data_IF_493800673963
#
_entry.id   IF_493800673963
#
_cell.length_a   1.000
_cell.length_b   1.000
_cell.length_c   1.000
_cell.angle_alpha   90.00
_cell.angle_beta   90.00
_cell.angle_gamma   90.00
#
_symmetry.space_group_name_H-M   'P 1'
#
loop_
_entity.id
_entity.type
_entity.pdbx_description
1 polymer ?
#
# COMPACT_ATOMS: atom_id res chain seq x y z
N UNK A 1 -23.50 35.10 27.37
CA UNK A 1 -23.09 35.61 25.90
C UNK A 1 -23.76 36.70 25.92
N UNK A 2 -22.93 38.06 25.62
CA UNK A 2 -23.64 39.14 25.43
C UNK A 2 -24.06 39.27 23.59
N UNK A 3 -25.36 39.59 23.58
CA UNK A 3 -26.03 39.70 22.23
C UNK A 3 -25.10 40.72 21.59
N UNK A 4 -25.23 40.59 19.85
CA UNK A 4 -23.87 41.89 19.51
C UNK A 4 -24.98 42.64 18.95
N UNK A 5 -24.84 44.19 19.14
CA UNK A 5 -25.90 45.28 18.97
C UNK A 5 -26.54 45.22 17.62
N UNK A 6 -27.91 45.55 17.86
CA UNK A 6 -28.50 45.45 16.20
C UNK A 6 -27.94 46.60 15.08
N UNK A 7 -27.64 46.59 13.99
CA UNK A 7 -27.12 47.51 13.41
C UNK A 7 -28.34 47.97 12.32
N UNK A 8 -28.37 49.53 12.75
CA UNK A 8 -29.52 50.50 11.91
C UNK A 8 -29.58 49.64 10.49
N UNK A 9 -29.90 49.11 9.77
CA UNK A 9 -30.09 48.92 8.27
C UNK A 9 -31.24 49.88 7.31
N UNK A 10 -31.74 51.02 8.35
CA UNK A 10 -32.21 51.41 7.49
C UNK A 10 -31.86 52.81 6.09
N UNK A 11 -30.05 52.79 6.26
CA UNK A 11 -29.68 52.93 5.35
C UNK A 11 -29.71 52.59 3.62
N UNK A 12 -30.34 51.07 3.90
CA UNK A 12 -30.27 49.97 2.70
C UNK A 12 -31.90 50.39 2.03
N UNK A 13 -32.62 50.62 2.90
CA UNK A 13 -34.23 50.75 2.72
C UNK A 13 -34.26 51.72 1.92
N UNK A 14 -35.34 51.34 0.73
CA UNK A 14 -35.18 52.07 -0.53
C UNK A 14 -36.98 53.12 0.33
N UNK A 15 -36.68 54.37 0.02
CA UNK A 15 -37.48 55.31 0.45
C UNK A 15 -38.69 55.85 -0.33
N UNK A 16 -40.08 55.69 -0.07
CA UNK A 16 -40.88 56.64 -0.65
C UNK A 16 -40.39 57.72 -1.73
N UNK A 17 -39.76 58.78 -1.17
CA UNK A 17 -38.85 60.08 -2.22
C UNK A 17 -37.97 59.56 -3.13
N UNK A 18 -37.36 58.41 -2.83
CA UNK A 18 -36.40 57.39 -3.81
C UNK A 18 -37.01 57.08 -4.63
N UNK A 19 -37.90 56.33 -4.45
CA UNK A 19 -38.72 55.63 -5.40
C UNK A 19 -39.76 56.58 -6.36
N UNK A 20 -40.19 57.58 -5.91
CA UNK A 20 -40.53 58.63 -6.92
C UNK A 20 -39.96 59.60 -7.92
N UNK A 21 -38.83 59.75 -7.08
CA UNK A 21 -37.58 60.17 -7.85
C UNK A 21 -36.85 59.29 -9.18
N UNK A 22 -36.76 58.30 -8.61
CA UNK A 22 -36.80 56.72 -10.15
C UNK A 22 -38.24 56.68 -10.95
N UNK A 23 -38.97 57.41 -10.34
CA UNK A 23 -40.36 57.28 -11.62
C UNK A 23 -40.27 58.59 -12.62
N UNK A 24 -39.84 59.44 -11.85
CA UNK A 24 -40.04 61.00 -12.36
C UNK A 24 -38.92 60.69 -13.43
N UNK A 25 -37.61 60.41 -13.41
CA UNK A 25 -35.99 60.34 -14.09
C UNK A 25 -36.32 58.56 -15.15
N UNK A 26 -37.60 57.96 -14.73
CA UNK A 26 -37.84 57.22 -16.08
C UNK A 26 -39.10 57.82 -16.92
N UNK A 27 -39.51 58.81 -16.72
CA UNK A 27 -40.58 59.20 -17.49
C UNK A 27 -40.21 60.52 -18.40
N UNK A 28 -39.40 60.68 -18.55
CA UNK A 28 -38.76 62.13 -19.47
C UNK A 28 -37.85 60.97 -20.53
N UNK A 29 -38.69 61.55 -21.48
CA UNK A 29 -38.09 61.26 -23.01
C UNK A 29 -36.41 61.97 -23.00
N UNK A 30 -35.05 61.21 -23.41
CA UNK A 30 -35.11 59.82 -24.27
C UNK A 30 -35.49 59.02 -22.60
N UNK A 31 -36.01 57.26 -22.65
CA UNK A 31 -36.05 56.72 -21.87
C UNK A 31 -34.45 56.38 -21.02
N UNK A 32 -34.03 56.61 -20.10
CA UNK A 32 -32.62 56.05 -19.68
C UNK A 32 -33.10 55.13 -18.81
N UNK A 33 -33.67 53.95 -18.77
CA UNK A 33 -33.89 52.99 -17.74
C UNK A 33 -32.78 52.73 -16.24
N UNK A 34 -33.16 52.92 -15.34
CA UNK A 34 -32.24 52.82 -14.12
C UNK A 34 -32.32 51.05 -13.59
N UNK A 35 -31.42 50.59 -13.77
CA UNK A 35 -31.31 48.84 -13.30
C UNK A 35 -31.54 49.37 -11.96
N UNK A 36 -31.98 47.86 -11.99
CA UNK A 36 -32.72 47.86 -10.27
C UNK A 36 -31.62 47.65 -8.87
N UNK A 37 -31.54 48.54 -8.19
CA UNK A 37 -29.72 48.70 -7.35
C UNK A 37 -29.92 46.87 -6.85
N UNK A 38 -28.46 46.88 -6.94
CA UNK A 38 -27.48 45.38 -6.89
C UNK A 38 -27.56 45.22 -4.92
N UNK A 39 -28.47 44.56 -4.83
CA UNK A 39 -28.63 43.54 -3.78
C UNK A 39 -27.54 42.39 -3.31
N UNK A 40 -26.78 42.40 -1.99
CA UNK A 40 -25.85 41.81 -1.55
C UNK A 40 -26.66 41.25 0.44
N UNK A 41 -26.61 40.07 0.48
CA UNK A 41 -27.09 39.64 1.88
C UNK A 41 -26.14 38.63 2.16
N UNK A 42 -26.22 38.55 3.46
CA UNK A 42 -25.28 37.42 4.69
C UNK A 42 -25.98 36.58 5.17
N UNK A 43 -26.52 35.14 4.64
CA UNK A 43 -27.59 34.21 5.67
C UNK A 43 -26.38 33.62 6.39
N UNK A 44 -26.55 33.81 7.65
CA UNK A 44 -25.81 32.85 8.96
C UNK A 44 -27.00 31.86 9.47
N UNK A 45 -26.73 30.54 9.43
CA UNK A 45 -27.07 29.37 9.72
C UNK A 45 -26.47 28.78 11.11
N UNK A 46 -27.67 29.25 12.15
CA UNK A 46 -27.32 28.41 13.57
C UNK A 46 -27.78 27.31 14.12
N UNK A 47 -28.00 26.01 13.03
CA UNK A 47 -28.87 25.14 14.14
C UNK A 47 -28.66 24.60 15.22
N UNK A 48 -30.21 25.07 15.90
CA UNK A 48 -29.86 24.64 17.83
C UNK A 48 -30.26 23.30 18.00
N UNK A 49 -31.00 22.48 16.94
CA UNK A 49 -31.19 21.11 17.74
C UNK A 49 -31.16 20.13 16.37
N UNK A 50 -30.29 19.30 16.30
CA UNK A 50 -30.24 18.19 15.25
C UNK A 50 -30.56 16.89 15.34
N UNK A 51 -31.60 16.82 16.66
CA UNK A 51 -31.99 15.26 16.51
C UNK A 51 -31.40 14.60 17.13
N UNK A 52 -29.72 15.09 17.61
CA UNK A 52 -28.48 14.09 18.36
C UNK A 52 -27.60 13.72 17.01
N UNK A 53 -27.59 13.86 15.73
CA UNK A 53 -27.15 13.18 14.95
C UNK A 53 -25.47 13.84 15.18
N UNK A 54 -25.26 14.86 15.28
CA UNK A 54 -23.92 15.64 15.85
C UNK A 54 -23.44 14.50 16.45
N UNK A 55 -23.47 13.93 17.48
CA UNK A 55 -23.35 12.82 18.48
C UNK A 55 -22.80 11.71 17.95
N UNK A 56 -23.97 11.07 17.05
CA UNK A 56 -23.91 10.06 16.54
C UNK A 56 -22.50 10.09 15.52
N UNK A 57 -22.21 10.83 14.67
CA UNK A 57 -21.28 11.42 13.56
C UNK A 57 -20.11 11.43 14.12
N UNK A 58 -19.74 11.99 15.61
CA UNK A 58 -18.64 11.86 16.50
C UNK A 58 -18.65 10.70 16.81
N UNK A 59 -18.99 10.15 17.61
CA UNK A 59 -19.33 8.43 17.74
C UNK A 59 -18.90 6.91 16.33
N UNK A 60 -19.35 7.45 15.35
CA UNK A 60 -18.92 7.00 14.33
C UNK A 60 -17.81 7.24 13.86
N UNK A 61 -17.30 8.77 13.98
CA UNK A 61 -15.70 9.15 12.86
C UNK A 61 -14.75 8.51 14.09
N UNK A 62 -15.24 8.26 15.86
CA UNK A 62 -14.53 7.81 16.70
C UNK A 62 -13.78 6.43 16.80
N UNK A 63 -15.55 5.56 16.24
CA UNK A 63 -14.98 4.35 15.74
C UNK A 63 -14.24 3.98 14.51
N UNK A 64 -14.67 4.73 13.45
CA UNK A 64 -13.28 4.44 12.30
C UNK A 64 -11.91 4.77 12.65
N UNK A 65 -11.84 6.11 13.51
CA UNK A 65 -10.40 6.21 13.72
C UNK A 65 -9.73 4.82 14.73
N UNK A 66 -10.90 4.22 15.55
CA UNK A 66 -10.14 2.99 16.32
C UNK A 66 -9.87 2.15 15.44
N UNK A 67 -11.15 1.53 14.28
CA UNK A 67 -10.63 0.70 13.26
C UNK A 67 -9.60 0.86 12.39
N UNK A 68 -9.31 2.29 12.25
CA UNK A 68 -7.77 2.17 11.51
C UNK A 68 -6.65 1.94 12.01
N UNK A 69 -6.74 2.36 13.25
CA UNK A 69 -5.52 2.00 13.91
C UNK A 69 -5.08 0.39 14.76
N UNK A 70 -6.05 -0.54 14.71
CA UNK A 70 -6.70 -1.71 14.69
C UNK A 70 -6.33 -2.40 12.93
N UNK A 71 -6.21 -1.79 11.84
CA UNK A 71 -6.21 -2.06 10.95
C UNK A 71 -4.45 -1.83 10.74
N UNK A 72 -3.85 -0.82 11.34
CA UNK A 72 -2.45 -0.35 11.14
C UNK A 72 -1.45 -1.55 11.87
N UNK A 73 -2.19 -1.80 12.96
CA UNK A 73 -1.60 -2.67 14.34
C UNK A 73 -1.22 -4.14 13.42
N UNK A 74 -2.91 -4.39 12.67
CA UNK A 74 -2.94 -5.79 12.06
C UNK A 74 -1.60 -5.92 10.58
N UNK A 75 -1.63 -4.78 10.03
CA UNK A 75 -0.41 -4.75 8.97
C UNK A 75 0.95 -4.91 9.30
N UNK A 76 0.85 -4.27 10.63
CA UNK A 76 2.45 -4.39 11.37
C UNK A 76 2.49 -5.48 11.61
N UNK A 77 1.87 -6.31 12.92
CA UNK A 77 1.77 -7.60 12.89
C UNK A 77 1.90 -8.70 11.27
N UNK A 78 1.30 -8.06 10.42
CA UNK A 78 1.53 -8.85 9.31
C UNK A 78 2.71 -8.62 8.33
N UNK A 79 3.34 -8.19 8.34
CA UNK A 79 4.61 -7.32 7.91
C UNK A 79 5.76 -8.01 9.11
N UNK A 80 6.04 -8.06 10.22
CA UNK A 80 6.53 -9.03 10.99
C UNK A 80 6.83 -10.42 10.78
N UNK A 81 5.23 -10.95 10.61
CA UNK A 81 5.23 -12.35 10.09
C UNK A 81 5.65 -12.43 9.27
N UNK A 82 5.94 -11.79 7.92
CA UNK A 82 6.30 -12.24 6.18
C UNK A 82 7.64 -11.63 6.78
N UNK A 83 8.17 -10.68 7.25
CA UNK A 83 9.92 -10.71 7.36
C UNK A 83 10.24 -11.97 8.05
N UNK A 84 9.45 -12.35 9.10
CA UNK A 84 10.11 -13.21 9.66
C UNK A 84 10.10 -14.47 9.51
N UNK A 85 8.95 -15.20 8.38
CA UNK A 85 9.07 -15.81 7.24
C UNK A 85 10.20 -15.91 6.60
N UNK A 86 9.76 -15.18 5.83
CA UNK A 86 11.33 -15.04 4.78
C UNK A 86 12.65 -15.53 4.86
N UNK A 87 13.06 -14.45 5.97
CA UNK A 87 14.05 -14.99 7.02
C UNK A 87 14.31 -16.60 7.19
N UNK A 88 13.66 -17.49 7.55
CA UNK A 88 13.67 -18.77 7.62
C UNK A 88 13.56 -19.60 6.70
N UNK A 89 13.06 -18.81 5.62
CA UNK A 89 13.38 -19.31 4.54
C UNK A 89 14.22 -19.24 3.85
N UNK A 90 14.71 -18.16 3.84
CA UNK A 90 16.32 -18.02 3.17
C UNK A 90 17.34 -18.82 4.01
N UNK A 91 17.16 -19.09 5.14
CA UNK A 91 18.25 -19.86 6.51
C UNK A 91 17.65 -21.00 5.93
N UNK A 92 16.45 -21.89 5.76
CA UNK A 92 16.24 -22.91 5.19
C UNK A 92 17.00 -23.42 3.66
N UNK A 93 17.08 -22.15 2.79
CA UNK A 93 17.67 -22.33 1.67
C UNK A 93 18.91 -22.78 1.35
N UNK A 94 19.61 -21.86 1.89
CA UNK A 94 20.99 -22.03 2.62
C UNK A 94 21.81 -23.13 3.29
N UNK A 95 20.74 -23.57 4.37
CA UNK A 95 21.35 -24.77 4.27
C UNK A 95 20.96 -25.85 3.25
N UNK A 96 19.75 -25.74 2.52
CA UNK A 96 19.65 -26.77 1.53
C UNK A 96 20.70 -26.98 0.52
N UNK A 97 21.16 -25.75 0.30
CA UNK A 97 22.27 -25.57 -0.93
C UNK A 97 23.57 -25.94 -0.36
N UNK A 98 23.58 -26.22 1.02
CA UNK A 98 24.84 -26.54 1.55
C UNK A 98 24.81 -28.62 1.80
N UNK A 99 23.77 -28.71 1.98
CA UNK A 99 23.57 -30.20 1.86
C UNK A 99 23.65 -30.48 0.57
N UNK A 100 23.22 -29.61 -0.05
CA UNK A 100 23.03 -30.30 -2.15
C UNK A 100 25.03 -30.77 -2.44
N UNK A 101 25.44 -29.48 -2.12
CA UNK A 101 27.00 -29.42 -2.06
C UNK A 101 27.54 -30.78 -1.98
N UNK A 102 27.12 -31.03 -0.75
CA UNK A 102 27.93 -32.29 0.51
C UNK A 102 27.41 -33.23 -0.79
N UNK A 103 26.15 -33.46 -1.14
CA UNK A 103 25.49 -34.80 -1.60
C UNK A 103 26.75 -34.58 -3.30
N UNK A 104 26.88 -33.59 -3.11
CA UNK A 104 27.21 -33.50 -4.67
C UNK A 104 28.56 -34.51 -4.48
N UNK A 105 29.73 -34.02 -3.95
CA UNK A 105 30.67 -35.18 -3.40
C UNK A 105 30.89 -36.42 -3.22
N UNK A 106 29.61 -36.72 -2.71
CA UNK A 106 29.54 -37.72 -1.85
C UNK A 106 29.04 -38.73 -3.81
N UNK A 107 27.73 -38.16 -4.98
CA UNK A 107 27.57 -38.42 -6.12
C UNK A 107 29.13 -38.61 -7.26
N UNK A 108 29.73 -37.62 -7.07
CA UNK A 108 31.03 -37.76 -7.84
C UNK A 108 31.98 -38.76 -7.70
N UNK A 109 31.93 -39.47 -5.87
CA UNK A 109 32.69 -40.62 -5.98
C UNK A 109 32.10 -41.79 -5.78
N UNK A 110 30.80 -41.83 -6.22
CA UNK A 110 29.90 -43.23 -6.45
C UNK A 110 30.26 -43.38 -8.09
N UNK A 111 29.94 -42.31 -9.06
CA UNK A 111 30.43 -41.70 -10.60
C UNK A 111 32.01 -42.30 -10.41
N UNK A 112 32.77 -42.23 -9.91
CA UNK A 112 34.07 -42.52 -9.89
C UNK A 112 34.17 -43.68 -9.36
N UNK A 113 33.52 -44.68 -8.48
CA UNK A 113 33.61 -46.17 -8.39
C UNK A 113 33.11 -47.04 -9.19
N UNK A 114 31.89 -46.29 -10.15
CA UNK A 114 31.34 -46.94 -10.76
C UNK A 114 32.27 -47.10 -11.83
N UNK A 115 32.52 -45.92 -12.78
CA UNK A 115 33.74 -45.92 -13.69
C UNK A 115 34.88 -47.49 -13.73
N UNK A 116 35.61 -47.28 -12.64
CA UNK A 116 36.35 -47.76 -12.35
C UNK A 116 35.75 -49.65 -12.13
N UNK A 117 34.49 -49.74 -11.66
CA UNK A 117 34.20 -51.54 -11.56
C UNK A 117 34.09 -51.48 -13.33
N UNK A 118 33.41 -51.13 -14.07
CA UNK A 118 33.15 -50.85 -15.55
C UNK A 118 34.52 -51.00 -16.05
N UNK A 119 35.36 -50.05 -16.17
CA UNK A 119 36.51 -50.49 -16.53
C UNK A 119 37.19 -51.75 -16.31
N UNK A 120 37.12 -52.47 -15.18
CA UNK A 120 37.33 -53.40 -14.46
C UNK A 120 36.73 -54.81 -15.26
N UNK A 121 35.59 -55.22 -15.79
CA UNK A 121 34.67 -55.60 -15.96
C UNK A 121 33.38 -56.00 -15.27
N UNK A 122 33.77 -55.22 -13.85
CA UNK A 122 33.14 -55.65 -12.25
C UNK A 122 32.04 -55.09 -12.20
N UNK A 123 31.32 -54.15 -13.35
CA UNK A 123 30.11 -53.80 -13.57
C UNK A 123 29.49 -53.92 -14.72
N UNK A 124 28.21 -53.51 -15.52
CA UNK A 124 27.68 -53.30 -16.15
C UNK A 124 27.34 -52.39 -16.34
N UNK A 125 27.20 -51.82 -18.02
CA UNK A 125 26.47 -50.23 -18.34
C UNK A 125 25.66 -49.55 -17.79
N UNK A 126 24.68 -50.59 -17.52
CA UNK A 126 23.60 -50.17 -16.87
C UNK A 126 23.78 -49.10 -15.30
N UNK A 127 24.87 -50.26 -14.65
CA UNK A 127 25.40 -49.89 -13.15
C UNK A 127 26.06 -48.35 -13.45
N UNK A 128 27.01 -48.20 -14.30
CA UNK A 128 27.34 -46.46 -14.94
C UNK A 128 26.65 -45.61 -15.52
N UNK A 129 25.57 -46.57 -16.16
CA UNK A 129 24.42 -45.45 -16.60
C UNK A 129 23.47 -44.52 -15.34
N UNK A 130 23.36 -45.86 -14.58
CA UNK A 130 22.37 -45.18 -13.15
C UNK A 130 23.46 -44.01 -12.69
N UNK A 131 24.77 -44.44 -12.22
CA UNK A 131 25.39 -43.39 -11.59
C UNK A 131 25.69 -41.77 -12.34
N UNK A 132 26.07 -42.12 -13.45
CA UNK A 132 25.67 -40.94 -14.29
C UNK A 132 24.41 -39.83 -14.41
N UNK A 133 23.51 -40.82 -14.28
CA UNK A 133 22.50 -40.11 -13.79
C UNK A 133 21.76 -39.61 -12.60
N UNK A 134 22.30 -40.36 -11.60
CA UNK A 134 21.93 -39.64 -10.29
C UNK A 134 23.53 -38.21 -10.09
N UNK A 135 24.45 -38.25 -10.89
CA UNK A 135 25.24 -37.29 -11.01
C UNK A 135 24.43 -35.99 -11.45
N UNK A 136 24.08 -36.00 -12.92
CA UNK A 136 23.07 -34.78 -13.37
C UNK A 136 21.66 -34.71 -13.17
N UNK A 137 21.40 -35.64 -11.76
CA UNK A 137 20.02 -35.22 -10.94
C UNK A 137 21.11 -33.98 -9.57
N UNK A 138 21.87 -34.33 -9.02
CA UNK A 138 22.70 -33.90 -7.64
C UNK A 138 23.03 -32.21 -8.29
N UNK A 139 23.64 -32.30 -9.83
CA UNK A 139 24.00 -31.16 -10.26
C UNK A 139 23.00 -30.23 -10.52
N UNK A 140 21.83 -30.83 -11.18
CA UNK A 140 20.25 -29.98 -10.87
C UNK A 140 20.28 -29.20 -9.94
N UNK A 141 19.52 -29.94 -9.05
CA UNK A 141 19.39 -30.35 -7.54
C UNK A 141 20.55 -29.27 -6.94
N UNK A 142 21.65 -29.10 -6.93
CA UNK A 142 22.50 -28.25 -6.43
C UNK A 142 22.17 -26.28 -6.92
N UNK A 143 22.10 -26.41 -8.54
CA UNK A 143 21.67 -25.35 -9.13
C UNK A 143 20.91 -25.03 -9.07
N UNK A 144 19.38 -25.27 -8.63
CA UNK A 144 18.15 -25.06 -8.09
C UNK A 144 18.48 -24.51 -6.72
N UNK A 145 18.94 -25.09 -5.67
CA UNK A 145 18.73 -24.81 -4.41
C UNK A 145 19.73 -23.23 -3.74
N UNK A 146 20.66 -23.22 -4.99
CA UNK A 146 21.61 -22.10 -5.06
C UNK A 146 20.27 -20.96 -5.60
N UNK A 147 20.25 -21.19 -6.54
CA UNK A 147 18.84 -19.98 -7.43
C UNK A 147 18.04 -19.70 -6.49
N UNK A 148 17.60 -21.01 -5.55
CA UNK A 148 16.55 -20.63 -4.84
C UNK A 148 16.65 -19.66 -4.02
N UNK A 149 18.29 -19.61 -2.98
CA UNK A 149 18.21 -18.91 -2.08
C UNK A 149 18.90 -17.49 -2.56
N UNK A 150 19.13 -17.65 -3.68
CA UNK A 150 19.38 -16.03 -4.22
C UNK A 150 17.97 -15.71 -4.68
N UNK A 151 16.69 -16.29 -5.19
CA UNK A 151 15.56 -15.53 -5.25
C UNK A 151 14.91 -15.14 -3.96
N UNK A 152 14.80 -16.01 -3.15
CA UNK A 152 14.62 -15.46 -1.58
C UNK A 152 15.18 -14.17 -1.11
N UNK A 153 16.06 -13.84 -1.30
CA UNK A 153 17.33 -13.00 -0.54
C UNK A 153 16.63 -11.92 -1.80
N UNK A 154 16.66 -11.71 -2.71
CA UNK A 154 16.17 -10.46 -3.73
C UNK A 154 14.95 -10.23 -3.65
N UNK A 155 13.43 -11.55 -3.01
CA UNK A 155 12.13 -10.88 -2.23
C UNK A 155 12.58 -10.02 -1.48
N UNK A 156 13.66 -10.05 -0.60
CA UNK A 156 13.86 -9.82 0.99
C UNK A 156 14.46 -8.28 0.69
N UNK A 157 15.34 -7.96 -0.31
CA UNK A 157 15.75 -6.45 -0.60
C UNK A 157 14.43 -6.29 -0.99
N UNK A 158 13.32 -6.69 -2.12
CA UNK A 158 12.66 -5.81 -2.37
C UNK A 158 11.54 -5.59 -1.63
N UNK A 159 11.49 -6.27 -0.29
CA UNK A 159 10.45 -6.02 0.39
C UNK A 159 11.17 -4.71 1.66
N UNK A 160 12.32 -5.24 2.09
CA UNK A 160 12.66 -3.82 3.14
C UNK A 160 13.73 -2.71 2.34
N UNK A 161 13.54 -2.39 0.52
CA UNK A 161 13.94 -1.95 -0.16
C UNK A 161 15.67 -1.16 0.43
N UNK A 162 16.09 -2.10 0.61
CA UNK A 162 17.67 -1.61 0.63
C UNK A 162 18.53 -3.20 0.00
N UNK A 163 19.49 -2.98 -0.50
CA UNK A 163 20.67 -4.06 -1.48
C UNK A 163 21.32 -4.70 0.22
N UNK A 164 21.13 -6.21 0.26
CA UNK A 164 21.83 -6.59 1.11
C UNK A 164 22.84 -7.74 0.98
N UNK A 165 23.48 -7.62 -0.08
CA UNK A 165 24.71 -7.85 -1.04
C UNK A 165 26.01 -7.31 -0.37
N UNK A 166 26.86 -8.85 0.62
CA UNK A 166 28.41 -7.92 0.68
C UNK A 166 28.96 -7.98 -0.23
N UNK A 167 29.69 -6.64 -1.15
CA UNK A 167 30.41 -6.74 -1.83
C UNK A 167 31.65 -6.80 -1.15
#
# INVERSE_FOLDING_TARGET
SNPLPPRDCSVFAITDELTEQIRMDNQQFPFNFTSQPASAGITVSLPLFQGLNRNQQLAEARIQLEDLDLNLKEQELALRADIATTLATIRTAYQSARIDERNQIVVDEQLRLARERFSEGLADFLELLEAETLKVEADRAQVEAIFAYHDFLTSLEAVVGTSLRIE
#
